data_IF_379161775052
#
_entry.id   IF_379161775052
#
_cell.length_a   1.000
_cell.length_b   1.000
_cell.length_c   1.000
_cell.angle_alpha   90.00
_cell.angle_beta   90.00
_cell.angle_gamma   90.00
#
_symmetry.space_group_name_H-M   'P 1'
#
loop_
_entity.id
_entity.type
_entity.pdbx_description
1 polymer ?
#
# COMPACT_ATOMS: atom_id res chain seq x y z
N UNK A 1 -11.96 8.87 3.59
CA UNK A 1 -11.43 9.09 4.89
C UNK A 1 -12.35 10.38 5.60
N UNK A 2 -12.67 11.59 5.02
CA UNK A 2 -13.38 12.63 5.84
C UNK A 2 -14.61 12.70 6.17
N UNK A 3 -15.60 11.68 5.55
CA UNK A 3 -16.69 11.12 5.43
C UNK A 3 -16.59 10.52 6.75
N UNK A 4 -15.76 9.40 7.02
CA UNK A 4 -16.45 8.28 7.94
C UNK A 4 -15.04 8.94 8.92
N UNK A 5 -13.75 8.87 8.74
CA UNK A 5 -12.83 9.43 9.92
C UNK A 5 -12.56 10.83 9.70
N UNK A 6 -13.50 11.56 10.35
CA UNK A 6 -13.49 13.10 9.81
C UNK A 6 -12.10 13.89 10.99
N UNK A 7 -11.66 13.75 11.97
CA UNK A 7 -10.82 13.75 13.25
C UNK A 7 -9.34 13.40 12.57
N UNK A 8 -9.74 11.99 12.37
CA UNK A 8 -8.47 11.19 11.66
C UNK A 8 -8.16 12.29 10.35
N UNK A 9 -9.02 12.66 9.44
CA UNK A 9 -9.08 13.32 8.23
C UNK A 9 -7.86 14.56 8.76
N UNK A 10 -9.28 15.44 9.24
CA UNK A 10 -8.16 16.75 10.29
C UNK A 10 -7.05 16.73 10.25
N UNK A 11 -6.36 15.75 11.08
CA UNK A 11 -5.23 15.39 11.93
C UNK A 11 -3.76 15.02 10.76
N UNK A 12 -4.59 14.63 9.48
CA UNK A 12 -3.79 13.97 8.78
C UNK A 12 -3.48 15.53 7.89
N UNK A 13 -4.41 16.41 7.61
CA UNK A 13 -4.32 17.38 6.66
C UNK A 13 -3.74 18.16 7.37
N UNK A 14 -3.47 18.58 8.54
CA UNK A 14 -2.73 19.82 9.33
C UNK A 14 -1.22 19.01 9.11
N UNK A 15 -0.74 18.16 9.73
CA UNK A 15 0.28 17.08 9.77
C UNK A 15 0.94 17.61 8.35
N UNK A 16 0.56 17.01 7.22
CA UNK A 16 0.06 17.06 5.85
C UNK A 16 1.17 18.74 5.52
N UNK A 17 -0.06 19.44 5.79
CA UNK A 17 0.36 20.85 5.53
C UNK A 17 1.39 21.32 6.22
N UNK A 18 2.07 20.62 7.37
CA UNK A 18 2.94 21.26 8.29
C UNK A 18 3.75 21.14 7.74
N UNK A 19 4.28 19.52 7.04
CA UNK A 19 4.78 19.03 6.84
C UNK A 19 5.72 19.25 5.17
N UNK A 20 4.44 19.72 4.18
CA UNK A 20 4.73 20.70 3.12
C UNK A 20 5.99 22.27 3.09
N UNK A 21 5.22 22.66 4.03
CA UNK A 21 5.77 24.09 4.57
C UNK A 21 6.88 23.73 4.82
N UNK A 22 7.39 22.60 5.77
CA UNK A 22 8.65 22.70 6.11
C UNK A 22 9.62 21.63 5.06
N UNK A 23 9.45 21.16 4.44
CA UNK A 23 10.39 20.28 3.52
C UNK A 23 9.06 20.25 1.71
N UNK A 24 9.16 21.42 1.55
CA UNK A 24 8.51 21.57 0.05
C UNK A 24 9.60 20.80 -0.88
N UNK A 25 10.18 20.19 -0.52
CA UNK A 25 11.40 19.32 -1.61
C UNK A 25 10.16 17.83 -1.54
N UNK A 26 9.30 17.73 -0.52
CA UNK A 26 8.52 16.49 0.07
C UNK A 26 7.06 16.68 -1.53
N UNK A 27 6.69 15.33 -2.58
CA UNK A 27 5.63 15.87 -3.44
C UNK A 27 4.50 14.81 -2.53
N UNK A 28 3.45 15.26 -2.51
CA UNK A 28 2.20 14.37 -2.42
C UNK A 28 2.11 13.48 -3.39
N UNK A 29 1.28 12.07 -3.36
CA UNK A 29 1.13 11.16 -4.00
C UNK A 29 0.13 11.38 -4.97
N UNK A 30 -0.91 11.84 -5.08
CA UNK A 30 -1.66 12.90 -5.84
C UNK A 30 -1.95 13.93 -5.33
N UNK A 31 -2.49 14.93 -6.06
CA UNK A 31 -3.58 15.98 -6.00
C UNK A 31 -4.48 15.26 -5.00
N UNK A 32 -5.21 15.99 -3.93
CA UNK A 32 -6.07 16.04 -3.01
C UNK A 32 -5.68 14.26 -1.89
N UNK A 33 -4.69 14.29 -2.45
CA UNK A 33 -4.07 12.82 -1.31
C UNK A 33 -3.92 13.15 0.08
N UNK A 34 -4.90 12.83 1.28
CA UNK A 34 -4.06 12.89 2.68
C UNK A 34 -3.26 11.94 3.30
N UNK A 35 -2.82 10.96 2.78
CA UNK A 35 -2.01 10.30 2.77
C UNK A 35 -0.74 10.30 2.26
N UNK A 36 -0.10 10.42 3.45
CA UNK A 36 1.80 11.19 2.84
C UNK A 36 2.30 9.50 2.33
N UNK A 37 2.04 8.56 2.28
CA UNK A 37 2.73 7.70 1.27
C UNK A 37 1.44 6.66 0.79
N UNK A 38 2.17 5.78 -0.34
CA UNK A 38 1.35 4.60 -1.19
C UNK A 38 2.74 3.91 -1.49
N UNK A 39 2.12 2.46 -1.30
CA UNK A 39 2.90 1.53 -1.65
C UNK A 39 1.87 0.43 -2.66
N UNK A 40 2.58 -0.06 -3.34
CA UNK A 40 2.00 -0.88 -4.75
C UNK A 40 2.72 -2.77 -4.79
N UNK A 41 1.96 -3.16 -4.27
CA UNK A 41 2.28 -4.68 -4.08
C UNK A 41 1.65 -5.10 -5.66
N UNK A 42 3.21 -5.67 -6.26
CA UNK A 42 2.97 -6.39 -8.02
C UNK A 42 3.22 -7.31 -7.89
N UNK A 43 2.36 -8.27 -8.75
CA UNK A 43 2.71 -9.49 -8.90
C UNK A 43 3.24 -10.07 -10.37
N UNK A 44 3.58 -11.20 -10.22
CA UNK A 44 2.56 -11.96 -11.26
C UNK A 44 1.55 -12.73 -9.81
N UNK A 45 2.27 -13.15 -8.88
CA UNK A 45 1.35 -13.31 -7.53
C UNK A 45 2.31 -12.09 -6.68
N UNK A 46 0.50 -11.88 -5.94
CA UNK A 46 0.90 -10.81 -4.37
C UNK A 46 0.59 -11.42 -3.15
N UNK A 47 1.88 -11.53 -2.35
CA UNK A 47 1.73 -12.20 -0.81
C UNK A 47 2.10 -11.52 -0.01
N UNK A 48 1.58 -10.95 0.91
CA UNK A 48 2.38 -10.61 2.69
C UNK A 48 2.23 -11.87 3.32
N UNK A 49 2.68 -12.22 4.07
CA UNK A 49 2.37 -12.94 5.39
C UNK A 49 2.82 -12.17 6.78
N UNK A 50 1.70 -13.06 7.36
CA UNK A 50 1.63 -12.06 8.98
C UNK A 50 2.53 -11.30 9.25
N UNK A 51 2.13 -9.53 9.25
CA UNK A 51 2.83 -8.73 9.58
C UNK A 51 1.51 -7.72 9.94
N UNK A 52 2.57 -6.99 11.06
CA UNK A 52 1.69 -5.17 11.21
C UNK A 52 2.81 -4.33 10.60
N UNK A 53 2.01 -3.20 9.76
CA UNK A 53 3.13 -2.02 9.87
C UNK A 53 3.17 -1.17 10.93
N UNK A 54 4.23 -1.75 11.41
CA UNK A 54 5.00 -0.82 12.73
C UNK A 54 5.10 0.58 12.12
N UNK A 55 5.55 1.11 11.40
CA UNK A 55 5.91 2.64 10.58
C UNK A 55 4.83 3.27 10.90
N UNK A 56 3.34 2.36 10.42
CA UNK A 56 2.42 3.42 10.12
C UNK A 56 1.79 3.75 11.79
N UNK A 57 0.92 4.56 11.28
CA UNK A 57 -0.06 5.17 12.92
C UNK A 57 -1.01 4.36 13.07
N UNK A 58 -1.27 4.06 14.25
CA UNK A 58 -2.06 3.01 14.59
C UNK A 58 -3.69 3.07 14.54
N UNK A 59 -3.75 4.86 15.22
CA UNK A 59 -4.84 5.69 14.58
C UNK A 59 -5.86 5.91 13.27
N UNK A 60 -4.82 5.91 12.60
CA UNK A 60 -4.89 6.07 10.80
C UNK A 60 -4.79 4.74 10.24
N UNK A 61 -6.73 4.99 9.75
CA UNK A 61 -6.73 3.69 8.56
C UNK A 61 -5.64 3.45 7.22
N UNK A 62 -5.13 2.31 6.81
CA UNK A 62 -4.84 2.36 5.49
C UNK A 62 -5.59 2.05 4.54
N UNK A 63 -6.00 2.76 3.72
CA UNK A 63 -6.92 1.87 2.76
C UNK A 63 -6.26 0.99 1.66
N UNK A 64 -6.52 -0.41 1.43
CA UNK A 64 -6.29 -0.87 0.85
C UNK A 64 -7.05 -1.55 -0.24
N UNK A 65 -6.44 -1.23 -1.59
CA UNK A 65 -7.51 -1.80 -2.82
C UNK A 65 -6.75 -2.83 -4.00
N UNK A 66 -7.57 -3.65 -4.05
CA UNK A 66 -7.44 -5.13 -4.35
C UNK A 66 -7.44 -4.46 -5.97
N UNK A 67 -6.33 -4.96 -6.78
CA UNK A 67 -6.79 -4.61 -8.39
C UNK A 67 -5.80 -5.78 -9.26
N UNK A 68 -6.26 -5.67 -10.66
CA UNK A 68 -6.15 -6.77 -11.57
C UNK A 68 -7.02 -7.61 -11.93
N UNK A 69 -6.32 -9.28 -12.66
CA UNK A 69 -7.33 -9.72 -12.87
C UNK A 69 -7.26 -11.09 -12.56
N UNK A 70 -7.86 -11.57 -11.27
CA UNK A 70 -7.63 -12.70 -10.59
C UNK A 70 -9.32 -13.31 -10.37
N UNK A 71 -9.48 -14.72 -10.14
CA UNK A 71 -10.65 -15.11 -9.81
C UNK A 71 -10.28 -14.77 -8.02
N UNK A 72 -11.42 -14.58 -7.16
CA UNK A 72 -10.95 -14.19 -5.63
C UNK A 72 -11.55 -15.88 -4.76
N UNK A 73 -11.87 -16.59 -6.00
CA UNK A 73 -12.27 -18.15 -5.19
C UNK A 73 -10.78 -19.05 -5.10
N UNK A 74 -9.78 -18.50 -6.27
CA UNK A 74 -8.30 -18.95 -6.03
C UNK A 74 -7.39 -18.28 -5.00
N UNK A 75 -7.45 -17.46 -4.47
CA UNK A 75 -7.01 -16.70 -3.62
C UNK A 75 -7.48 -15.35 -3.57
N UNK A 76 -6.02 -14.25 -3.17
CA UNK A 76 -6.22 -12.93 -2.59
C UNK A 76 -7.15 -12.64 -1.46
N UNK A 77 -7.78 -13.49 -0.59
CA UNK A 77 -8.08 -13.29 0.65
C UNK A 77 -7.39 -12.60 1.54
N UNK A 78 -8.11 -11.68 2.48
CA UNK A 78 -7.32 -11.16 3.68
C UNK A 78 -7.74 -11.44 4.82
N UNK A 79 -6.15 -12.07 5.63
CA UNK A 79 -6.16 -12.65 6.96
C UNK A 79 -6.08 -10.99 8.12
N UNK A 80 -6.76 -11.29 9.25
CA UNK A 80 -6.65 -11.11 10.37
C UNK A 80 -6.70 -11.67 10.93
N UNK A 81 -5.66 -11.62 11.71
CA UNK A 81 -5.13 -12.91 12.60
C UNK A 81 -5.49 -12.71 14.27
N UNK A 82 -5.63 -11.36 14.47
CA UNK A 82 -6.14 -10.75 15.95
C UNK A 82 -7.58 -11.05 16.07
N UNK A 83 -8.38 -10.82 14.98
CA UNK A 83 -9.80 -11.08 14.31
C UNK A 83 -10.39 -12.43 14.22
N UNK A 84 -9.44 -13.36 13.62
CA UNK A 84 -9.16 -14.90 13.42
C UNK A 84 -10.42 -14.80 12.39
N UNK A 85 -10.35 -13.46 11.17
CA UNK A 85 -10.82 -13.48 10.14
C UNK A 85 -10.56 -13.58 8.89
N UNK A 86 -11.16 -14.34 7.79
CA UNK A 86 -10.23 -14.13 6.28
C UNK A 86 -11.84 -14.05 5.43
N UNK A 87 -11.09 -12.58 4.72
CA UNK A 87 -12.34 -11.79 4.28
C UNK A 87 -11.94 -12.08 3.04
N UNK A 88 -12.81 -12.59 2.33
CA UNK A 88 -12.65 -12.72 0.57
C UNK A 88 -12.33 -11.56 -0.16
N UNK A 89 -11.44 -11.13 -0.69
CA UNK A 89 -11.28 -9.70 -1.19
C UNK A 89 -10.96 -9.68 -2.74
N UNK A 90 -12.13 -9.16 -3.45
CA UNK A 90 -12.11 -9.66 -5.50
C UNK A 90 -11.46 -8.06 -5.13
N UNK A 91 -11.13 -8.12 -6.79
CA UNK A 91 -10.33 -7.13 -7.40
C UNK A 91 -11.38 -5.96 -7.72
N UNK A 92 -10.78 -4.85 -7.83
CA UNK A 92 -12.01 -3.40 -7.16
C UNK A 92 -12.38 -3.56 -5.81
N UNK A 93 -12.40 -4.78 -4.90
CA UNK A 93 -12.57 -4.47 -3.31
C UNK A 93 -11.20 -3.30 -2.39
N UNK A 94 -12.00 -2.46 -1.90
CA UNK A 94 -11.11 -1.74 -0.87
C UNK A 94 -11.50 -1.78 0.29
N UNK A 95 -10.70 -1.96 1.46
CA UNK A 95 -10.90 -2.00 2.77
C UNK A 95 -10.12 -1.10 3.62
N UNK A 96 -10.55 -0.89 4.49
CA UNK A 96 -10.18 0.10 5.83
C UNK A 96 -9.56 -0.24 7.19
N UNK A 97 -8.62 -0.44 7.09
CA UNK A 97 -7.93 -1.46 8.45
C UNK A 97 -6.71 -0.57 9.30
N UNK A 98 -6.16 -0.89 10.97
CA UNK A 98 -5.44 -0.02 11.36
C UNK A 98 -4.38 -1.48 11.09
N UNK A 99 -3.17 -0.70 10.39
CA UNK A 99 -2.28 -1.95 9.28
C UNK A 99 -1.62 -1.74 10.68
N UNK A 100 -1.02 -0.40 11.48
CA UNK A 100 -0.21 -1.19 12.27
C UNK A 100 -0.69 -1.33 13.56
N UNK A 101 -2.02 -1.53 14.07
CA UNK A 101 -2.87 -1.99 15.19
C UNK A 101 -3.49 -3.39 15.17
N UNK A 102 -2.93 -4.26 13.82
CA UNK A 102 -4.16 -5.89 13.59
C UNK A 102 -2.51 -6.36 12.80
N UNK A 103 -2.68 -7.44 12.89
CA UNK A 103 -1.73 -8.51 12.11
C UNK A 103 -2.69 -8.86 11.26
N UNK A 104 -2.06 -9.21 10.23
CA UNK A 104 -3.00 -9.54 8.71
C UNK A 104 -1.58 -9.78 7.81
N UNK A 105 -2.56 -10.29 6.75
CA UNK A 105 -1.93 -10.80 5.36
C UNK A 105 -2.63 -11.21 4.34
N UNK A 106 -2.66 -11.55 3.15
CA UNK A 106 -3.34 -12.04 2.11
C UNK A 106 -2.72 -13.68 1.82
N UNK A 107 -3.82 -14.21 1.19
CA UNK A 107 -3.39 -15.00 0.73
C UNK A 107 -3.13 -14.92 -0.95
N UNK A 108 -2.11 -15.64 -1.72
CA UNK A 108 -1.35 -15.43 -3.18
C UNK A 108 -2.58 -14.94 -3.83
N UNK A 109 -2.42 -14.23 -4.87
CA UNK A 109 -3.53 -14.18 -6.18
C UNK A 109 -2.66 -14.45 -7.01
N UNK A 110 -3.28 -15.40 -8.33
CA UNK A 110 -2.85 -15.78 -9.02
C UNK A 110 -4.01 -15.06 -10.58
N UNK A 111 -2.90 -14.50 -11.60
CA UNK A 111 -3.53 -14.35 -12.65
C UNK A 111 -4.62 -15.14 -13.29
N UNK A 112 -5.55 -14.72 -13.59
CA UNK A 112 -6.82 -15.20 -14.65
C UNK A 112 -5.72 -15.92 -16.03
N UNK A 113 -5.80 -17.35 -16.11
CA UNK A 113 -5.09 -18.02 -17.74
C UNK A 113 -3.50 -18.22 -17.30
N UNK A 114 -3.11 -18.41 -17.84
CA UNK A 114 -1.42 -18.85 -18.21
C UNK A 114 -0.69 -17.82 -18.51
N UNK A 115 -0.95 -16.99 -18.76
CA UNK A 115 -0.34 -15.56 -19.39
C UNK A 115 0.03 -14.51 -18.51
N UNK A 116 1.16 -14.58 -17.82
CA UNK A 116 1.52 -13.23 -16.92
C UNK A 116 1.71 -11.96 -18.25
N UNK A 117 0.77 -11.25 -18.60
CA UNK A 117 1.04 -10.17 -19.09
C UNK A 117 1.13 -8.55 -18.08
N UNK A 118 1.97 -7.59 -18.42
CA UNK A 118 2.33 -6.74 -17.72
C UNK A 118 0.39 -5.87 -17.08
N UNK A 119 -0.29 -6.54 -18.10
CA UNK A 119 -1.82 -5.59 -18.52
C UNK A 119 -2.51 -6.44 -17.38
N UNK A 120 -1.79 -8.11 -16.86
CA UNK A 120 -3.12 -8.57 -16.66
C UNK A 120 -2.26 -8.96 -15.00
N UNK A 121 -1.30 -7.99 -14.52
CA UNK A 121 -0.51 -8.77 -13.26
C UNK A 121 -1.69 -7.84 -11.86
N UNK A 122 -1.77 -9.05 -11.03
CA UNK A 122 -2.12 -8.69 -9.62
C UNK A 122 -1.03 -7.50 -9.02
N UNK A 123 -2.13 -6.92 -8.71
CA UNK A 123 -1.88 -5.82 -8.03
C UNK A 123 -2.78 -5.38 -6.30
N UNK A 124 -1.91 -4.51 -5.55
CA UNK A 124 -2.52 -4.55 -4.30
C UNK A 124 -1.72 -3.03 -3.89
N UNK A 125 -2.53 -2.31 -3.62
CA UNK A 125 -1.98 -1.02 -3.55
C UNK A 125 -2.74 -0.65 -2.18
N UNK A 126 -1.38 -0.04 -1.17
CA UNK A 126 -2.28 0.36 0.30
C UNK A 126 -1.79 1.68 0.27
N UNK A 127 -2.65 1.99 1.07
CA UNK A 127 -2.46 3.93 1.39
C UNK A 127 -1.77 3.67 2.81
N UNK A 128 -1.05 4.14 2.93
CA UNK A 128 -0.37 4.21 4.34
C UNK A 128 -0.70 5.74 5.06
N UNK A 129 -1.00 5.50 6.23
CA UNK A 129 -1.04 6.63 7.75
C UNK A 129 0.61 6.27 8.07
N UNK A 130 1.73 6.82 7.43
CA UNK A 130 3.03 6.92 7.54
C UNK A 130 2.75 7.23 9.67
N UNK A 131 3.66 6.95 10.08
CA UNK A 131 3.66 7.08 11.85
C UNK A 131 3.69 8.96 11.71
N UNK A 132 2.76 9.72 11.60
CA UNK A 132 2.64 11.09 11.80
C UNK A 132 3.87 11.62 12.11
N UNK A 133 5.03 11.31 12.89
CA UNK A 133 6.05 11.62 13.46
C UNK A 133 7.33 11.49 12.78
N UNK A 134 7.02 10.71 11.51
CA UNK A 134 8.09 9.98 10.59
C UNK A 134 7.95 9.79 9.27
N UNK A 135 6.55 10.70 9.20
CA UNK A 135 6.45 10.78 7.70
C UNK A 135 6.91 11.00 6.15
N UNK A 136 7.66 11.71 7.24
CA UNK A 136 9.00 12.50 6.18
C UNK A 136 9.80 11.34 5.45
N UNK A 137 10.62 10.50 6.85
CA UNK A 137 11.96 9.35 6.06
C UNK A 137 10.55 8.30 5.61
N UNK A 138 9.47 7.99 6.06
CA UNK A 138 9.11 7.50 4.83
C UNK A 138 8.68 7.42 3.43
N UNK A 139 7.97 8.81 3.45
CA UNK A 139 8.05 9.20 2.26
C UNK A 139 9.13 9.19 0.90
N UNK A 140 10.43 9.89 1.80
CA UNK A 140 11.43 9.77 1.31
C UNK A 140 12.35 8.28 1.10
N UNK A 141 11.56 7.47 1.84
CA UNK A 141 12.53 6.18 1.38
C UNK A 141 11.51 6.09 0.58
N UNK A 142 10.38 5.95 0.28
CA UNK A 142 9.51 5.50 -1.02
C UNK A 142 9.44 5.97 -2.22
N UNK A 143 9.73 7.62 -1.90
CA UNK A 143 10.09 8.09 -3.44
C UNK A 143 11.46 7.81 -3.65
N UNK A 144 13.02 7.53 -3.63
CA UNK A 144 13.67 7.04 -3.65
C UNK A 144 13.50 5.58 -4.40
N UNK A 145 12.47 4.45 -3.77
CA UNK A 145 12.45 3.53 -4.51
C UNK A 145 11.65 3.45 -5.65
N UNK A 146 10.50 4.41 -5.71
CA UNK A 146 9.86 4.66 -7.29
C UNK A 146 10.74 4.92 -7.77
N UNK A 147 12.04 6.00 -7.65
CA UNK A 147 12.87 6.72 -8.40
C UNK A 147 13.68 5.45 -9.17
N UNK A 148 14.22 4.61 -8.26
CA UNK A 148 14.83 3.59 -8.39
C UNK A 148 14.46 2.20 -9.49
N UNK A 149 13.08 2.21 -8.69
CA UNK A 149 12.05 1.31 -10.14
C UNK A 149 12.00 1.87 -12.02
N UNK A 150 11.72 3.47 -11.33
CA UNK A 150 11.19 3.78 -12.82
C UNK A 150 13.00 3.83 -13.56
N UNK A 151 14.27 3.68 -12.94
CA UNK A 151 15.24 3.68 -13.18
C UNK A 151 15.59 2.26 -13.94
N UNK A 152 15.03 1.41 -13.44
CA UNK A 152 15.29 -0.37 -13.69
C UNK A 152 14.29 -0.45 -15.21
N UNK A 153 12.90 0.04 -15.08
CA UNK A 153 11.64 0.25 -16.09
C UNK A 153 12.25 0.78 -17.28
N UNK A 154 12.90 1.70 -17.51
CA UNK A 154 13.76 3.13 -18.46
C UNK A 154 14.87 1.73 -19.30
N UNK A 155 15.65 1.08 -18.54
CA UNK A 155 16.16 0.21 -19.13
C UNK A 155 16.14 -1.01 -19.52
N UNK A 156 14.98 -1.37 -19.51
CA UNK A 156 14.56 -2.60 -20.36
C UNK A 156 14.74 -3.75 -19.39
N UNK A 157 15.35 -3.85 -17.72
CA UNK A 157 15.38 -5.14 -17.02
C UNK A 157 13.80 -4.73 -16.40
N UNK A 158 13.39 -6.41 -16.24
CA UNK A 158 12.61 -6.74 -15.47
C UNK A 158 13.09 -6.43 -13.83
N UNK A 159 12.44 -5.86 -13.13
CA UNK A 159 12.51 -5.35 -11.93
C UNK A 159 12.63 -6.85 -10.67
N UNK A 160 13.47 -6.78 -9.97
CA UNK A 160 13.92 -8.24 -9.30
C UNK A 160 12.69 -8.19 -8.02
N UNK A 161 12.37 -9.33 -7.63
CA UNK A 161 11.42 -9.43 -5.79
C UNK A 161 12.06 -8.57 -5.32
N UNK A 162 13.45 -8.41 -4.90
CA UNK A 162 13.93 -7.52 -4.26
C UNK A 162 13.58 -6.07 -4.13
N UNK A 163 13.47 -5.56 -5.27
CA UNK A 163 13.01 -4.27 -5.29
C UNK A 163 11.53 -4.03 -5.18
N UNK A 164 10.60 -4.97 -4.98
CA UNK A 164 9.44 -4.71 -4.60
C UNK A 164 8.92 -5.00 -3.28
N UNK A 165 9.79 -6.12 -2.45
CA UNK A 165 10.20 -6.34 -1.04
C UNK A 165 10.58 -4.88 -0.04
N UNK A 166 11.42 -4.11 -1.10
CA UNK A 166 11.66 -3.17 -0.47
C UNK A 166 11.16 -2.35 -0.71
N UNK A 167 9.66 -1.93 -1.05
CA UNK A 167 8.32 -0.98 -0.51
C UNK A 167 7.77 -1.22 0.96
N UNK A 168 8.42 -2.08 1.69
CA UNK A 168 7.70 -2.88 2.81
C UNK A 168 8.63 -3.05 4.26
N UNK A 169 9.68 -2.80 3.95
CA UNK A 169 9.84 -1.99 5.49
C UNK A 169 10.24 -0.57 5.76
#
# INVERSE_FOLDING_TARGET
MASYFPKVYAHLHEAMQALANKQPELKQNFRGSIYPSITFNLGPKTECIDHNDCGNAPDVPCTVTSLGDFNADDGGDVYLWDLRLCIRFPAGSTILLSSAGMRHGNHPNRPRGNTVTPSRSTAWVGYSGGCILDSALQIRYLQGNASRLRGHMKKGGEPSWADYQSMFI
#
